data_IF_069544638711
#
_entry.id   IF_069544638711
#
_cell.length_a   1.000
_cell.length_b   1.000
_cell.length_c   1.000
_cell.angle_alpha   90.00
_cell.angle_beta   90.00
_cell.angle_gamma   90.00
#
_symmetry.space_group_name_H-M   'P 1'
#
loop_
_entity.id
_entity.type
_entity.pdbx_description
1 polymer ?
#
# COMPACT_ATOMS: atom_id res chain seq x y z
N UNK A 1 -12.93 23.12 20.41
CA UNK A 1 -11.53 22.54 20.73
C UNK A 1 -11.34 21.00 20.66
N UNK A 2 -11.71 19.70 19.65
CA UNK A 2 -11.54 18.72 19.88
C UNK A 2 -9.89 18.28 20.19
N UNK A 3 -9.34 17.62 20.79
CA UNK A 3 -8.36 16.50 20.86
C UNK A 3 -8.18 15.56 19.69
N UNK A 4 -7.39 16.42 18.45
CA UNK A 4 -7.07 15.58 18.00
C UNK A 4 -6.18 14.31 18.26
N UNK A 5 -6.83 13.17 18.05
CA UNK A 5 -6.20 11.92 18.31
C UNK A 5 -5.00 11.85 18.04
N UNK A 6 -4.12 11.57 19.04
CA UNK A 6 -2.34 11.88 18.99
C UNK A 6 -1.78 10.82 17.68
N UNK A 7 -2.56 9.74 17.61
CA UNK A 7 -2.57 8.75 16.26
C UNK A 7 -2.44 9.53 15.16
N UNK A 8 -3.58 10.21 14.59
CA UNK A 8 -3.85 10.80 13.18
C UNK A 8 -2.60 11.76 12.45
N UNK A 9 -2.64 12.48 14.11
CA UNK A 9 -1.13 13.24 13.76
C UNK A 9 0.33 12.97 13.38
N UNK A 10 0.22 11.80 14.07
CA UNK A 10 1.49 11.26 14.10
C UNK A 10 1.71 10.80 12.62
N UNK A 11 0.52 10.05 12.35
CA UNK A 11 0.27 9.61 10.89
C UNK A 11 0.55 10.36 10.12
N UNK A 12 0.08 11.81 10.15
CA UNK A 12 0.02 12.50 9.07
C UNK A 12 1.28 13.26 8.73
N UNK A 13 2.44 13.40 10.22
CA UNK A 13 3.75 13.59 10.17
C UNK A 13 4.56 12.44 9.39
N UNK A 14 3.99 11.38 10.00
CA UNK A 14 4.69 10.20 9.08
C UNK A 14 4.46 10.10 7.51
N UNK A 15 2.87 10.51 7.15
CA UNK A 15 3.49 10.84 5.47
C UNK A 15 3.69 11.94 4.93
N UNK A 16 4.06 12.91 5.90
CA UNK A 16 5.12 13.85 5.90
C UNK A 16 6.14 13.90 5.59
N UNK A 17 6.50 12.96 6.34
CA UNK A 17 8.09 12.39 6.17
C UNK A 17 8.71 11.08 5.20
N UNK A 18 7.40 11.35 4.78
CA UNK A 18 7.31 10.02 3.82
C UNK A 18 7.56 11.03 2.33
N UNK A 19 7.03 12.25 1.80
CA UNK A 19 7.49 13.49 1.23
C UNK A 19 9.17 13.39 0.89
N UNK A 20 10.09 13.60 2.11
CA UNK A 20 11.09 14.31 1.65
C UNK A 20 12.36 13.03 1.68
N UNK A 21 12.04 11.69 1.53
CA UNK A 21 12.64 10.45 0.84
C UNK A 21 13.25 10.43 -0.45
N UNK A 22 14.44 10.89 -1.15
CA UNK A 22 14.47 10.81 -2.81
C UNK A 22 13.55 9.40 -3.12
N UNK A 23 13.03 9.44 -4.27
CA UNK A 23 12.61 8.54 -5.17
C UNK A 23 13.25 7.65 -6.05
N UNK A 24 13.70 6.43 -5.54
CA UNK A 24 14.69 5.55 -6.82
C UNK A 24 13.58 4.92 -6.91
N UNK A 25 13.57 5.28 -8.50
CA UNK A 25 12.84 4.68 -9.63
C UNK A 25 14.11 3.67 -10.42
N UNK A 26 13.91 1.88 -9.63
CA UNK A 26 14.19 1.12 -10.01
C UNK A 26 13.61 0.04 -11.01
N UNK A 27 13.82 -0.25 -12.41
CA UNK A 27 13.36 -1.32 -12.79
C UNK A 27 13.43 -2.63 -12.49
N UNK A 28 12.24 -3.30 -13.05
CA UNK A 28 12.26 -4.80 -12.80
C UNK A 28 11.36 -5.19 -13.94
N UNK A 29 11.62 -6.69 -14.55
CA UNK A 29 11.17 -7.49 -15.29
C UNK A 29 10.48 -8.69 -14.55
N UNK A 30 9.45 -9.17 -15.63
CA UNK A 30 8.94 -10.43 -15.61
C UNK A 30 8.79 -11.30 -13.97
N UNK A 31 7.98 -12.20 -13.81
CA UNK A 31 7.02 -12.77 -14.61
C UNK A 31 6.00 -14.41 -14.08
N UNK A 32 4.52 -14.37 -13.77
CA UNK A 32 3.97 -15.10 -12.94
C UNK A 32 3.24 -14.80 -12.14
N UNK A 33 1.86 -14.52 -11.66
CA UNK A 33 0.45 -14.87 -12.56
C UNK A 33 0.39 -16.61 -11.86
N UNK A 34 -0.82 -17.14 -11.07
CA UNK A 34 -2.57 -16.73 -11.63
C UNK A 34 -3.39 -17.03 -10.03
N UNK A 35 -4.66 -16.99 -9.89
CA UNK A 35 -5.97 -17.48 -9.41
C UNK A 35 -6.09 -18.41 -8.12
N UNK A 36 -7.64 -18.56 -7.37
CA UNK A 36 -8.73 -17.79 -7.49
C UNK A 36 -9.33 -18.22 -6.16
N UNK A 37 -10.50 -17.13 -5.74
CA UNK A 37 -11.83 -18.00 -5.23
C UNK A 37 -11.96 -19.17 -3.77
N UNK A 38 -13.12 -18.30 -2.66
CA UNK A 38 -13.92 -17.67 -3.02
C UNK A 38 -15.16 -17.50 -1.47
N UNK A 39 -16.48 -17.31 -1.60
CA UNK A 39 -16.76 -16.53 -0.42
C UNK A 39 -17.82 -17.35 0.50
N UNK A 40 -18.19 -16.91 2.11
CA UNK A 40 -19.37 -16.51 2.22
C UNK A 40 -19.82 -16.62 3.47
N UNK A 41 -21.04 -15.31 3.97
CA UNK A 41 -21.69 -15.08 4.84
C UNK A 41 -21.57 -14.41 6.41
N UNK A 42 -21.74 -14.08 7.16
CA UNK A 42 -23.29 -13.16 6.97
C UNK A 42 -23.97 -12.62 8.17
N UNK A 43 -24.49 -11.44 8.54
CA UNK A 43 -25.29 -11.10 9.69
C UNK A 43 -25.14 -10.72 10.77
N UNK A 44 -23.39 -9.89 10.81
CA UNK A 44 -23.18 -9.06 12.11
C UNK A 44 -23.36 -7.34 11.94
N UNK A 45 -23.75 -6.73 10.34
CA UNK A 45 -23.57 -6.19 9.70
C UNK A 45 -23.03 -4.40 10.42
N UNK A 46 -23.22 -3.95 11.17
CA UNK A 46 -23.33 -2.74 12.28
C UNK A 46 -22.12 -3.15 12.60
N UNK A 47 -21.42 -4.03 13.60
CA UNK A 47 -20.32 -4.52 14.17
C UNK A 47 -19.39 -4.43 13.38
N UNK A 48 -19.50 -5.64 12.22
CA UNK A 48 -18.55 -6.15 11.07
C UNK A 48 -18.43 -4.95 10.69
N UNK A 49 -19.14 -3.61 10.38
CA UNK A 49 -19.19 -2.34 9.43
C UNK A 49 -17.61 -1.50 10.40
N UNK A 50 -17.48 -1.64 11.44
CA UNK A 50 -17.05 -0.81 12.00
C UNK A 50 -15.68 -1.66 11.87
N UNK A 51 -15.80 -2.54 12.17
CA UNK A 51 -14.61 -3.81 12.38
C UNK A 51 -13.51 -3.74 10.89
N UNK A 52 -14.54 -4.00 10.20
CA UNK A 52 -14.19 -4.05 8.57
C UNK A 52 -13.58 -2.60 8.50
N UNK A 53 -13.72 -1.10 8.73
CA UNK A 53 -13.29 -0.23 8.77
C UNK A 53 -11.82 -0.06 9.21
N UNK A 54 -11.93 -0.45 10.75
CA UNK A 54 -10.48 -0.51 11.48
C UNK A 54 -9.69 -1.30 10.89
N UNK A 55 -10.13 -2.83 9.90
CA UNK A 55 -9.46 -3.85 9.53
C UNK A 55 -8.82 -2.89 8.14
N UNK A 56 -9.46 -2.58 7.26
CA UNK A 56 -9.17 -1.64 6.39
C UNK A 56 -8.20 -0.42 6.58
N UNK A 57 -8.33 0.28 7.55
CA UNK A 57 -7.15 1.03 7.99
C UNK A 57 -5.79 0.33 8.13
N UNK A 58 -6.02 -0.53 8.90
CA UNK A 58 -4.34 -1.37 9.38
C UNK A 58 -4.25 -1.63 8.18
N UNK A 59 -4.51 -2.59 7.17
CA UNK A 59 -4.45 -2.87 5.79
C UNK A 59 -3.49 -1.71 5.49
N UNK A 60 -4.17 -0.83 5.04
CA UNK A 60 -3.99 0.48 3.89
C UNK A 60 -2.25 1.41 4.69
N UNK A 61 -2.37 1.14 6.44
CA UNK A 61 -1.34 1.67 7.09
C UNK A 61 -0.08 0.55 6.66
N UNK A 62 -0.22 -0.61 6.34
CA UNK A 62 0.94 -1.77 6.55
C UNK A 62 1.41 -1.47 4.53
N UNK A 63 0.24 -1.65 3.74
CA UNK A 63 0.35 -1.45 2.51
C UNK A 63 1.19 0.07 1.74
N UNK A 64 1.02 1.19 2.69
CA UNK A 64 1.78 2.26 2.52
C UNK A 64 3.07 1.80 3.65
N UNK A 65 3.46 1.65 4.65
CA UNK A 65 4.25 1.39 5.25
C UNK A 65 5.41 0.72 4.21
N UNK A 66 4.90 0.01 3.53
CA UNK A 66 5.89 -1.25 2.75
C UNK A 66 6.72 0.32 1.70
N UNK A 67 6.30 1.00 1.50
CA UNK A 67 7.14 2.48 0.32
C UNK A 67 8.45 2.49 1.32
N UNK A 68 8.77 2.42 2.62
CA UNK A 68 9.68 2.27 3.32
C UNK A 68 10.81 1.19 2.69
N UNK A 69 10.08 -0.10 2.27
CA UNK A 69 11.11 -1.00 1.78
C UNK A 69 11.66 -1.12 0.82
N UNK A 70 11.63 -0.75 -0.09
CA UNK A 70 12.19 -0.85 -1.24
C UNK A 70 13.40 0.38 -1.09
N UNK A 71 13.41 1.39 -0.68
CA UNK A 71 15.12 2.14 -0.11
C UNK A 71 15.81 1.42 0.79
N UNK A 72 15.10 0.73 1.92
CA UNK A 72 15.38 -0.23 2.71
C UNK A 72 16.59 -1.52 1.94
N UNK A 73 15.75 -1.93 0.95
CA UNK A 73 16.30 -2.80 0.48
C UNK A 73 17.55 -3.04 -0.35
N UNK A 74 17.69 -1.85 -0.92
CA UNK A 74 18.69 -0.85 -1.58
C UNK A 74 19.99 -0.41 -0.99
N UNK A 75 19.35 0.48 0.11
CA UNK A 75 20.62 0.79 0.75
C UNK A 75 21.14 -0.96 1.79
N UNK A 76 20.30 -1.56 2.16
CA UNK A 76 20.89 -3.07 2.93
C UNK A 76 22.06 -3.52 1.67
N UNK A 77 21.80 -3.70 0.52
CA UNK A 77 22.03 -4.58 -0.69
C UNK A 77 23.19 -3.76 -1.11
N UNK A 78 23.34 -2.24 -1.06
CA UNK A 78 24.53 -1.56 -1.30
C UNK A 78 25.50 -0.78 -0.32
N UNK A 79 25.19 -0.30 0.38
CA UNK A 79 26.09 0.37 1.73
C UNK A 79 25.76 -0.69 2.98
N UNK A 80 24.65 -1.45 3.59
CA UNK A 80 24.68 -1.89 4.91
C UNK A 80 25.84 -3.66 4.95
N UNK A 81 25.52 -3.95 3.79
CA UNK A 81 26.58 -5.28 3.43
C UNK A 81 27.85 -4.73 4.21
N UNK A 82 28.06 -3.92 3.26
CA UNK A 82 29.72 -3.20 2.61
C UNK A 82 30.14 -2.99 3.95
N UNK A 83 29.45 -1.63 4.56
CA UNK A 83 30.01 -1.12 6.11
C UNK A 83 29.57 -1.49 7.27
N UNK A 84 28.33 -3.02 7.53
CA UNK A 84 28.10 -3.88 8.20
C UNK A 84 28.26 -5.16 8.61
N UNK A 85 28.26 -5.88 7.31
CA UNK A 85 28.29 -7.02 7.20
C UNK A 85 29.25 -8.05 8.41
N UNK A 86 30.15 -7.45 8.36
CA UNK A 86 31.58 -8.41 9.50
C UNK A 86 30.53 -7.73 11.05
N UNK A 87 30.08 -7.18 11.35
CA UNK A 87 29.39 -6.49 12.33
C UNK A 87 28.31 -7.41 12.63
N UNK A 88 27.65 -7.92 11.82
CA UNK A 88 26.43 -8.89 11.62
C UNK A 88 26.92 -10.14 11.46
N UNK A 89 28.54 -10.81 11.23
CA UNK A 89 28.38 -12.47 11.15
C UNK A 89 28.13 -12.81 9.76
N UNK A 90 27.52 -11.55 8.80
CA UNK A 90 27.45 -12.48 7.31
C UNK A 90 28.77 -12.32 6.96
N UNK A 91 29.33 -13.64 7.09
CA UNK A 91 30.67 -14.09 5.83
C UNK A 91 30.28 -14.02 4.54
N UNK A 92 29.01 -14.95 4.55
CA UNK A 92 28.93 -14.62 2.96
C UNK A 92 27.68 -14.18 2.28
N UNK A 93 28.30 -12.76 1.77
CA UNK A 93 27.46 -11.67 1.09
C UNK A 93 26.78 -12.18 -0.19
N UNK A 94 27.23 -13.13 -0.80
CA UNK A 94 26.56 -13.56 -1.81
C UNK A 94 25.53 -14.39 -1.47
N UNK A 95 24.99 -15.19 -0.58
CA UNK A 95 24.13 -15.95 0.33
C UNK A 95 23.01 -15.22 0.80
N UNK A 96 23.24 -13.94 1.18
CA UNK A 96 22.97 -13.02 1.86
C UNK A 96 21.91 -12.09 0.93
N UNK A 97 22.82 -11.76 0.10
CA UNK A 97 22.11 -11.07 -0.86
C UNK A 97 21.27 -12.01 -1.93
N UNK A 98 21.19 -12.81 -2.37
CA UNK A 98 20.18 -14.03 -2.52
C UNK A 98 18.81 -13.93 -1.60
N UNK A 99 19.00 -14.53 -0.66
CA UNK A 99 18.12 -14.17 0.43
C UNK A 99 17.23 -12.82 0.43
N UNK A 100 18.21 -11.90 0.10
CA UNK A 100 17.34 -10.84 0.15
C UNK A 100 16.79 -10.31 -0.83
N UNK A 101 16.78 -11.14 -1.60
CA UNK A 101 16.19 -10.99 -2.98
C UNK A 101 14.85 -12.02 -2.91
N UNK A 102 14.78 -12.70 -2.09
CA UNK A 102 14.03 -13.64 -2.23
C UNK A 102 13.01 -13.26 -1.14
N UNK A 103 13.11 -12.05 -0.29
CA UNK A 103 12.31 -10.92 0.63
C UNK A 103 11.82 -10.42 -0.17
N UNK A 104 12.80 -9.73 -1.02
CA UNK A 104 12.13 -8.35 -2.02
C UNK A 104 10.71 -8.59 -2.69
N UNK A 105 11.01 -10.10 -3.53
CA UNK A 105 9.72 -10.72 -4.15
C UNK A 105 8.70 -10.51 -3.53
N UNK A 106 8.58 -11.71 -2.26
CA UNK A 106 7.98 -11.56 -1.03
C UNK A 106 7.24 -10.54 -0.63
N UNK A 107 7.92 -9.23 -0.42
CA UNK A 107 7.48 -8.07 0.05
C UNK A 107 6.75 -7.17 -1.04
N UNK A 108 6.79 -7.30 -2.28
CA UNK A 108 6.38 -6.80 -3.26
C UNK A 108 4.76 -8.15 -3.60
N UNK A 109 4.48 -9.08 -3.10
CA UNK A 109 3.62 -9.93 -3.29
C UNK A 109 2.72 -9.57 -2.44
N UNK A 110 2.89 -9.09 -0.98
CA UNK A 110 2.63 -8.85 0.33
C UNK A 110 1.73 -7.65 0.40
N UNK A 111 2.33 -6.49 -0.72
CA UNK A 111 2.47 -4.79 -1.07
C UNK A 111 0.82 -5.28 -1.98
N UNK A 112 0.88 -6.34 -2.16
CA UNK A 112 -0.47 -6.45 -3.92
C UNK A 112 -1.59 -7.02 -2.71
N UNK A 113 -1.37 -7.80 -2.63
CA UNK A 113 -2.41 -8.69 -1.34
C UNK A 113 -3.11 -7.53 -0.52
N UNK A 114 -2.14 -7.21 0.36
CA UNK A 114 -2.45 -6.10 1.65
C UNK A 114 -3.54 -5.05 1.08
N UNK A 115 -2.64 -4.71 -0.25
CA UNK A 115 -3.47 -3.42 -0.76
C UNK A 115 -4.86 -3.57 -1.28
N UNK A 116 -4.81 -5.22 -1.95
CA UNK A 116 -6.23 -5.48 -2.29
C UNK A 116 -7.20 -5.40 -1.24
N UNK A 117 -6.89 -6.07 -0.52
CA UNK A 117 -7.07 -6.31 0.92
C UNK A 117 -7.92 -5.08 1.45
N UNK A 118 -7.30 -4.00 1.69
CA UNK A 118 -7.67 -2.57 1.98
C UNK A 118 -8.36 -2.24 1.43
N UNK A 119 -8.50 -2.38 -0.03
CA UNK A 119 -10.01 -1.72 -1.12
C UNK A 119 -11.12 -2.78 -1.07
N UNK A 120 -10.96 -3.78 -0.96
CA UNK A 120 -12.12 -4.75 -0.66
C UNK A 120 -12.54 -4.53 0.83
N UNK A 121 -11.89 -4.72 1.71
CA UNK A 121 -12.88 -4.14 2.88
C UNK A 121 -13.10 -2.83 2.93
N UNK A 122 -12.39 -1.90 2.61
CA UNK A 122 -12.64 0.09 2.37
C UNK A 122 -14.09 -0.36 1.81
N UNK A 123 -14.46 -0.98 0.85
CA UNK A 123 -15.55 -0.83 -0.04
C UNK A 123 -16.72 -1.57 0.54
N UNK A 124 -16.12 -2.79 1.04
CA UNK A 124 -17.42 -3.50 1.98
C UNK A 124 -18.29 -2.62 3.18
N UNK A 125 -17.29 -2.24 3.96
CA UNK A 125 -17.40 -1.12 4.95
C UNK A 125 -18.24 -0.03 4.74
N UNK A 126 -17.47 0.89 3.39
CA UNK A 126 -18.30 2.08 2.70
C UNK A 126 -20.07 1.78 2.22
N UNK A 127 -19.59 0.86 1.56
CA UNK A 127 -21.44 0.45 1.64
C UNK A 127 -22.22 -0.26 2.99
N UNK A 128 -21.97 -0.81 4.06
CA UNK A 128 -22.00 -0.80 4.85
C UNK A 128 -22.93 -0.11 6.17
N UNK A 129 -22.11 1.21 6.03
CA UNK A 129 -22.37 2.20 7.05
C UNK A 129 -22.92 3.56 6.50
N UNK A 130 -22.46 3.53 4.79
CA UNK A 130 -23.06 5.12 4.54
C UNK A 130 -23.46 4.69 2.85
N UNK A 131 -23.55 4.09 2.81
CA UNK A 131 -23.92 3.41 1.19
C UNK A 131 -23.50 4.80 -0.13
N UNK A 132 -24.09 4.52 -1.05
CA UNK A 132 -23.85 5.49 -2.40
C UNK A 132 -24.42 7.09 -1.64
N UNK A 133 -24.11 7.85 -1.08
CA UNK A 133 -24.54 9.04 -0.79
C UNK A 133 -24.05 10.06 -0.62
N UNK A 134 -24.71 11.71 -1.43
CA UNK A 134 -23.68 12.76 -1.64
C UNK A 134 -22.74 13.30 -0.93
N UNK A 135 -22.97 13.08 0.52
CA UNK A 135 -22.29 13.67 1.70
C UNK A 135 -20.99 12.79 2.03
N UNK A 136 -21.15 11.50 2.03
CA UNK A 136 -19.82 10.60 1.59
C UNK A 136 -18.75 10.77 0.08
N UNK A 137 -19.44 11.82 -0.72
CA UNK A 137 -18.66 11.61 -1.80
C UNK A 137 -16.64 11.80 -1.84
N UNK A 138 -16.46 12.61 -0.65
CA UNK A 138 -15.18 12.41 -0.36
C UNK A 138 -14.90 10.97 -0.31
N UNK A 139 -14.50 10.74 0.91
CA UNK A 139 -14.75 8.90 1.35
C UNK A 139 -14.94 8.16 0.29
N UNK A 140 -15.96 8.23 -0.92
CA UNK A 140 -15.94 7.21 -2.05
C UNK A 140 -14.83 7.49 -3.00
N UNK A 141 -14.37 9.21 -3.30
CA UNK A 141 -13.56 9.42 -4.01
C UNK A 141 -11.81 9.42 -3.50
N UNK A 142 -12.00 9.34 -1.63
CA UNK A 142 -10.87 8.71 -1.80
C UNK A 142 -10.10 6.94 -1.73
N UNK A 143 -11.40 6.09 -1.75
CA UNK A 143 -11.77 4.80 -1.98
C UNK A 143 -11.14 5.02 -3.67
N UNK A 144 -11.84 5.51 -4.74
CA UNK A 144 -11.85 5.61 -6.14
C UNK A 144 -9.87 5.62 -5.91
N UNK A 145 -9.36 6.58 -5.28
CA UNK A 145 -7.75 6.67 -5.19
C UNK A 145 -7.07 5.65 -4.64
N UNK A 146 -7.89 4.92 -4.03
CA UNK A 146 -7.13 3.37 -3.50
C UNK A 146 -7.38 2.30 -4.54
N UNK A 147 -8.77 2.04 -5.02
CA UNK A 147 -9.31 1.24 -6.38
C UNK A 147 -8.09 1.74 -7.67
N UNK A 148 -7.72 3.15 -7.59
CA UNK A 148 -7.19 3.08 -9.06
C UNK A 148 -5.34 2.56 -9.28
N UNK A 149 -5.01 3.24 -7.85
CA UNK A 149 -3.61 2.60 -7.50
C UNK A 149 -3.53 1.46 -7.36
N UNK A 150 -4.91 0.50 -6.64
CA UNK A 150 -4.65 -1.28 -7.11
C UNK A 150 -4.53 -1.31 -8.30
N UNK A 151 -5.19 -0.61 -8.98
CA UNK A 151 -5.54 -1.15 -10.91
C UNK A 151 -3.98 -0.73 -11.33
N UNK A 152 -3.47 0.13 -11.31
CA UNK A 152 -1.97 0.66 -11.71
C UNK A 152 -1.08 -0.62 -11.06
N UNK A 153 -1.28 -1.22 -9.42
CA UNK A 153 -0.66 -2.17 -9.23
C UNK A 153 -0.98 -3.62 -9.46
N UNK A 154 -2.14 -3.96 -10.56
CA UNK A 154 -2.31 -5.19 -11.17
C UNK A 154 -1.91 -4.93 -12.38
N UNK A 155 -1.69 -4.08 -13.03
CA UNK A 155 -1.51 -3.65 -14.63
C UNK A 155 0.75 -3.91 -14.40
N UNK A 156 1.23 -3.51 -13.13
CA UNK A 156 2.56 -3.68 -13.61
C UNK A 156 2.81 -5.45 -13.62
N UNK A 157 1.60 -6.37 -12.71
CA UNK A 157 2.19 -7.78 -12.37
C UNK A 157 1.90 -8.56 -13.87
N UNK A 158 0.43 -8.35 -14.32
CA UNK A 158 0.30 -8.90 -15.49
C UNK A 158 0.76 -8.65 -16.66
N UNK A 159 1.11 -10.03 -17.70
CA UNK A 159 2.18 -9.71 -19.10
C UNK A 159 1.70 -8.82 -20.21
N UNK A 160 0.15 -9.31 -19.98
CA UNK A 160 -0.63 -8.76 -21.30
C UNK A 160 -0.55 -7.45 -21.78
N UNK A 161 -0.50 -6.17 -20.68
CA UNK A 161 -0.63 -4.36 -20.96
C UNK A 161 1.15 -4.74 -21.66
N UNK A 162 0.50 -3.70 -22.60
CA UNK A 162 1.69 -3.71 -23.76
C UNK A 162 2.78 -2.67 -22.77
N UNK A 163 4.02 -2.91 -22.78
CA UNK A 163 5.11 -2.06 -21.96
C UNK A 163 4.91 -1.03 -22.01
N UNK A 164 4.54 0.03 -22.61
CA UNK A 164 4.43 0.86 -22.67
C UNK A 164 3.32 1.65 -21.60
N UNK A 165 2.43 0.88 -21.51
CA UNK A 165 1.50 0.76 -20.43
C UNK A 165 1.89 0.48 -19.35
N UNK A 166 2.78 -0.50 -19.49
CA UNK A 166 3.28 -1.22 -17.80
C UNK A 166 3.98 -0.23 -17.43
N UNK A 167 4.98 0.40 -17.97
CA UNK A 167 5.63 1.99 -17.60
C UNK A 167 5.00 2.63 -17.33
N UNK A 168 3.94 3.36 -17.56
CA UNK A 168 2.97 4.13 -17.19
C UNK A 168 2.54 4.34 -16.17
N UNK A 169 1.57 3.20 -16.26
CA UNK A 169 0.91 2.64 -14.73
C UNK A 169 2.00 2.42 -13.41
N UNK A 170 3.25 2.33 -13.72
CA UNK A 170 4.41 2.21 -12.90
C UNK A 170 5.11 3.84 -12.20
N UNK A 171 4.91 4.36 -13.32
CA UNK A 171 5.05 6.21 -13.58
C UNK A 171 4.36 6.42 -12.03
N UNK A 172 2.87 6.49 -12.49
CA UNK A 172 1.70 7.31 -11.89
C UNK A 172 1.53 6.40 -10.48
N UNK A 173 1.51 4.88 -10.51
CA UNK A 173 1.64 4.34 -9.26
C UNK A 173 2.82 4.53 -8.02
N UNK A 174 3.99 5.49 -8.61
CA UNK A 174 5.01 5.92 -8.03
C UNK A 174 4.68 6.73 -7.63
N UNK A 175 3.78 7.18 -8.01
CA UNK A 175 3.51 9.21 -7.19
C UNK A 175 2.73 9.56 -6.08
N UNK A 176 3.79 9.95 -5.36
CA UNK A 176 3.11 10.38 -4.12
C UNK A 176 2.09 11.72 -3.88
N UNK A 177 1.71 12.22 -5.00
CA UNK A 177 1.03 13.39 -4.65
C UNK A 177 -0.54 12.70 -5.02
N UNK A 178 -0.89 11.43 -5.58
CA UNK A 178 -1.64 10.25 -5.77
C UNK A 178 -2.20 9.58 -4.49
N UNK A 179 -0.94 9.38 -3.86
CA UNK A 179 -1.54 8.86 -2.70
C UNK A 179 -1.54 9.51 -1.41
N UNK A 180 -1.17 11.15 -1.24
CA UNK A 180 -1.50 11.86 -0.17
C UNK A 180 -2.49 12.84 -0.39
N UNK A 181 -3.00 12.54 -1.63
CA UNK A 181 -4.92 13.11 -2.51
C UNK A 181 -5.49 12.27 -1.55
N UNK A 182 -5.24 11.02 -2.08
CA UNK A 182 -6.08 9.49 -1.48
C UNK A 182 -6.10 9.73 0.12
N UNK A 183 -5.18 9.64 0.82
CA UNK A 183 -5.20 9.55 2.73
C UNK A 183 -5.93 11.00 3.14
N UNK A 184 -5.92 12.34 2.39
CA UNK A 184 -6.85 13.32 2.65
C UNK A 184 -7.94 13.37 2.57
N UNK A 185 -8.66 12.44 1.21
CA UNK A 185 -9.80 12.66 0.69
C UNK A 185 -10.42 11.40 1.73
N UNK A 186 -9.72 10.47 2.22
CA UNK A 186 -10.67 9.51 3.22
C UNK A 186 -10.37 10.25 4.45
N UNK A 187 -9.29 10.86 4.78
CA UNK A 187 -9.31 10.95 6.32
C UNK A 187 -10.36 12.52 6.33
N UNK A 188 -10.65 13.56 5.81
CA UNK A 188 -11.54 14.79 5.59
C UNK A 188 -12.85 14.07 5.32
N UNK A 189 -12.72 13.51 4.70
CA UNK A 189 -13.67 12.34 4.52
C UNK A 189 -14.60 11.59 5.86
N UNK A 190 -13.92 10.80 6.58
CA UNK A 190 -14.14 10.34 7.69
C UNK A 190 -14.68 11.61 9.33
N UNK A 191 -13.88 12.05 8.39
CA UNK A 191 -14.24 13.92 9.50
C UNK A 191 -15.25 14.63 9.15
N UNK A 192 -15.86 14.63 7.97
CA UNK A 192 -16.92 15.40 7.93
C UNK A 192 -18.32 14.51 7.88
N UNK A 193 -18.21 13.70 8.33
CA UNK A 193 -19.45 12.72 8.40
C UNK A 193 -20.11 12.29 10.26
#
# INVERSE_FOLDING_TARGET
MEKQKPLALLFALFLLSCLFFPSVSAAFDDDDDDDDDDDDGGDDDNELGEDLGNISQILLIATISLVAWKPAHIWVRKTGLEKYGNKFAITDHKAFKKKLTKINKWMSIFHLWVGVGAVVTGLVHGLMTEGVKLESSLVWLGWLGMLFMSILGGLMQWKWPPKKVRKGARLLHSQRIILVLTIILLVIGHEMM
#
